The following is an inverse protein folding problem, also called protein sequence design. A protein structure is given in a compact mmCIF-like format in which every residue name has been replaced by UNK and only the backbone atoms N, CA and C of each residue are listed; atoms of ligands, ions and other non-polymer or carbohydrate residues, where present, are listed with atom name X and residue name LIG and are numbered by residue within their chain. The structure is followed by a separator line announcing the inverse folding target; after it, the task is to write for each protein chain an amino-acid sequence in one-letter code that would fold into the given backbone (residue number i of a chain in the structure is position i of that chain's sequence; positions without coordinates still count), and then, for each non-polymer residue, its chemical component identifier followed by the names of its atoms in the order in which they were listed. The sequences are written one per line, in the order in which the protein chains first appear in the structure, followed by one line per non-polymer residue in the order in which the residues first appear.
data_IF_118729396754
#
_entry.id   IF_118729396754
#
_cell.length_a   1.000
_cell.length_b   1.000
_cell.length_c   1.000
_cell.angle_alpha   90.00
_cell.angle_beta   90.00
_cell.angle_gamma   90.00
#
_symmetry.space_group_name_H-M   'P 1'
#
loop_
_entity.id
_entity.type
_entity.pdbx_description
1 polymer ?
#
# COMPACT_ATOMS: atom_id res chain seq x y z
N UNK A 1 20.88 -3.78 20.13
CA UNK A 1 19.34 -3.68 19.54
C UNK A 1 18.64 -4.39 20.93
N UNK A 2 17.30 -3.79 20.95
CA UNK A 2 16.59 -4.27 21.97
C UNK A 2 14.87 -5.23 21.37
N UNK A 3 14.76 -5.78 21.92
CA UNK A 3 13.31 -6.32 21.34
C UNK A 3 12.17 -6.25 22.26
N UNK A 4 10.97 -6.53 21.89
CA UNK A 4 9.82 -6.24 22.50
C UNK A 4 8.83 -7.35 21.78
N UNK A 5 8.18 -7.89 22.82
CA UNK A 5 7.07 -8.92 22.08
C UNK A 5 5.67 -8.86 22.37
N UNK A 6 4.98 -9.23 21.29
CA UNK A 6 3.55 -9.45 21.43
C UNK A 6 3.15 -10.37 20.70
N UNK A 7 1.66 -10.49 20.54
CA UNK A 7 0.87 -11.74 20.20
C UNK A 7 2.14 -12.64 18.94
N UNK A 8 1.91 -11.41 17.66
CA UNK A 8 1.51 -11.77 16.39
C UNK A 8 3.43 -11.21 16.02
N UNK A 9 4.12 -10.59 16.80
CA UNK A 9 5.23 -9.70 16.44
C UNK A 9 6.07 -9.65 17.51
N UNK A 10 7.65 -9.71 17.18
CA UNK A 10 9.12 -9.44 18.01
C UNK A 10 9.59 -8.09 17.17
N UNK A 11 9.17 -7.17 17.59
CA UNK A 11 10.06 -6.00 17.33
C UNK A 11 11.56 -5.46 17.78
N UNK A 12 12.50 -5.17 16.80
CA UNK A 12 13.74 -4.59 17.17
C UNK A 12 13.80 -3.09 16.66
N UNK A 13 14.68 -2.65 17.60
CA UNK A 13 15.08 -1.19 18.01
C UNK A 13 15.85 -0.81 18.31
N UNK A 14 16.06 0.39 18.30
CA UNK A 14 17.76 1.12 18.91
C UNK A 14 17.63 1.12 20.38
N UNK A 15 18.52 1.38 21.19
CA UNK A 15 18.37 1.89 22.29
C UNK A 15 18.35 3.67 22.35
N UNK A 16 17.53 4.74 23.23
CA UNK A 16 17.34 5.50 23.28
C UNK A 16 16.88 6.56 22.11
N UNK A 17 16.41 5.26 21.13
CA UNK A 17 15.53 6.23 19.93
C UNK A 17 14.19 6.35 20.41
N UNK A 18 13.17 7.02 19.26
CA UNK A 18 11.92 7.12 19.42
C UNK A 18 10.99 5.80 19.28
N UNK A 19 11.44 4.73 18.75
CA UNK A 19 11.14 3.97 18.74
C UNK A 19 10.96 2.83 20.01
N UNK A 20 11.77 3.51 21.04
CA UNK A 20 12.03 2.71 22.39
C UNK A 20 11.13 3.30 23.06
N UNK A 21 10.89 4.37 23.01
CA UNK A 21 9.85 5.16 23.91
C UNK A 21 8.24 5.46 23.21
N UNK A 22 8.12 4.91 22.03
CA UNK A 22 6.81 4.94 21.72
C UNK A 22 6.22 2.93 21.66
N UNK A 23 7.27 2.15 22.11
CA UNK A 23 6.81 0.68 21.35
C UNK A 23 5.91 0.20 21.66
N UNK A 24 5.25 0.42 23.10
CA UNK A 24 4.20 -0.11 23.45
C UNK A 24 2.97 0.35 22.91
N UNK A 25 2.97 1.92 22.24
CA UNK A 25 1.65 2.29 21.18
C UNK A 25 1.74 1.66 20.11
N UNK A 26 3.29 1.58 18.89
CA UNK A 26 3.86 0.81 18.21
C UNK A 26 3.07 -0.31 18.03
N UNK A 27 3.44 -1.26 19.12
CA UNK A 27 2.71 -2.72 19.43
C UNK A 27 1.35 -3.32 19.33
N UNK A 28 1.23 -2.18 20.17
CA UNK A 28 -1.16 -2.02 20.24
C UNK A 28 -1.17 -1.81 18.84
N UNK A 29 -1.21 -0.99 18.21
CA UNK A 29 -1.12 -0.79 16.92
C UNK A 29 -1.02 -1.33 15.53
N UNK A 30 -0.03 -1.94 15.72
CA UNK A 30 0.34 -3.06 14.76
C UNK A 30 -0.12 -4.26 14.90
N UNK A 31 -0.75 -4.75 16.33
CA UNK A 31 -1.56 -5.83 16.72
C UNK A 31 -3.33 -5.37 15.84
N UNK A 32 -3.23 -4.14 15.75
CA UNK A 32 -4.81 -3.69 15.77
C UNK A 32 -4.96 -3.84 14.19
N UNK A 33 -3.62 -3.61 13.22
CA UNK A 33 -3.46 -3.42 11.92
C UNK A 33 -3.47 -4.71 11.50
N UNK A 34 -2.61 -5.51 12.08
CA UNK A 34 -2.89 -7.40 11.78
C UNK A 34 -3.86 -7.57 12.07
N UNK A 35 -4.92 -7.74 12.70
CA UNK A 35 -6.10 -8.47 12.99
C UNK A 35 -7.03 -8.00 12.04
N UNK A 36 -7.27 -6.51 11.68
CA UNK A 36 -7.62 -5.82 10.74
C UNK A 36 -7.81 -6.71 9.07
N UNK A 37 -6.58 -6.69 9.15
CA UNK A 37 -5.92 -7.35 7.19
C UNK A 37 -6.56 -9.12 7.46
N UNK A 38 -6.09 -9.56 9.04
CA UNK A 38 -6.64 -11.05 8.73
C UNK A 38 -7.83 -11.43 8.71
N UNK A 39 -9.10 -10.37 9.47
CA UNK A 39 -10.15 -10.36 9.35
C UNK A 39 -10.99 -9.91 7.97
N UNK A 40 -9.89 -8.84 7.19
CA UNK A 40 -10.40 -8.56 5.79
C UNK A 40 -10.30 -9.32 4.73
N UNK A 41 -9.01 -10.08 4.70
CA UNK A 41 -8.29 -10.85 3.94
C UNK A 41 -8.90 -12.60 4.18
N UNK A 42 -9.17 -12.87 5.26
CA UNK A 42 -9.65 -14.23 5.59
C UNK A 42 -8.54 -15.41 5.61
N UNK A 43 -7.50 -14.57 6.04
CA UNK A 43 -6.60 -15.61 6.42
C UNK A 43 -5.82 -15.31 8.07
N UNK A 44 -4.61 -15.82 8.59
CA UNK A 44 -3.87 -15.53 9.39
C UNK A 44 -2.16 -16.49 9.27
N UNK A 45 -1.57 -15.75 9.04
CA UNK A 45 -0.18 -16.27 9.27
C UNK A 45 0.34 -17.39 10.61
N UNK A 46 0.26 -18.10 10.36
CA UNK A 46 1.36 -19.50 11.20
C UNK A 46 2.55 -19.11 11.76
N UNK A 47 3.19 -17.71 11.73
CA UNK A 47 4.21 -17.25 12.11
C UNK A 47 4.14 -15.56 12.78
N UNK A 48 5.38 -15.43 13.80
CA UNK A 48 5.33 -14.22 14.07
C UNK A 48 6.18 -13.42 13.12
N UNK A 49 5.85 -11.91 12.92
CA UNK A 49 6.28 -10.90 12.24
C UNK A 49 7.72 -10.81 12.75
N UNK A 50 8.97 -10.27 12.28
CA UNK A 50 10.30 -9.74 12.70
C UNK A 50 9.92 -8.49 12.24
N UNK A 51 9.63 -7.20 12.99
CA UNK A 51 9.34 -6.06 12.78
C UNK A 51 10.84 -4.98 13.26
N UNK A 52 11.42 -4.60 12.31
CA UNK A 52 13.02 -3.83 12.66
C UNK A 52 12.31 -2.52 12.29
N UNK A 53 12.51 -1.52 13.32
CA UNK A 53 11.94 -0.24 13.54
C UNK A 53 13.61 0.42 13.32
N UNK A 54 13.50 1.49 12.08
CA UNK A 54 14.84 1.41 11.74
C UNK A 54 15.14 3.03 11.72
N UNK A 55 16.08 3.48 12.14
CA UNK A 55 16.35 5.46 12.53
C UNK A 55 15.87 6.46 11.65
N UNK A 56 16.52 5.82 10.23
CA UNK A 56 16.45 6.46 8.94
C UNK A 56 16.20 5.91 8.01
N UNK A 57 15.69 6.67 6.53
CA UNK A 57 15.54 6.04 5.13
C UNK A 57 16.73 5.15 4.71
N UNK A 58 17.91 6.18 4.82
CA UNK A 58 18.83 5.44 4.64
C UNK A 58 19.65 4.07 5.22
N UNK A 59 19.43 4.10 6.35
CA UNK A 59 18.89 3.12 6.93
C UNK A 59 18.36 1.45 6.19
N UNK A 60 17.09 2.01 5.88
CA UNK A 60 16.19 1.16 5.70
C UNK A 60 16.77 0.57 4.20
N UNK A 61 16.93 1.92 3.35
CA UNK A 61 17.37 1.96 1.75
C UNK A 61 18.90 1.23 1.74
N UNK A 62 19.83 0.97 2.69
CA UNK A 62 20.73 0.34 2.80
C UNK A 62 20.56 -1.47 3.06
N UNK A 63 19.77 -1.33 3.96
CA UNK A 63 19.33 -3.12 4.36
C UNK A 63 18.84 -3.56 3.29
N UNK A 64 18.00 -2.44 2.13
CA UNK A 64 17.18 -2.98 0.99
C UNK A 64 18.26 -3.15 0.11
N UNK A 65 19.58 -2.83 0.02
CA UNK A 65 20.51 -3.28 -0.96
C UNK A 65 20.88 -2.23 -2.31
N UNK A 66 20.38 -1.05 -2.43
CA UNK A 66 20.03 -0.31 -3.29
C UNK A 66 20.41 0.74 -2.97
N UNK A 67 21.27 1.32 -2.15
CA UNK A 67 21.11 2.32 -0.94
C UNK A 67 20.32 3.50 -1.39
N UNK A 68 19.08 3.38 -2.06
CA UNK A 68 18.53 4.45 -1.96
C UNK A 68 17.48 4.56 -0.85
N UNK A 69 17.08 5.83 0.07
CA UNK A 69 16.58 6.14 0.96
C UNK A 69 14.95 5.60 0.78
N UNK A 70 14.59 4.63 1.47
CA UNK A 70 13.12 4.15 1.51
C UNK A 70 12.58 4.09 3.17
N UNK A 71 11.28 4.30 3.21
CA UNK A 71 10.53 4.25 4.36
C UNK A 71 10.43 3.11 4.93
N UNK A 72 10.39 1.91 4.37
CA UNK A 72 9.70 0.99 4.69
C UNK A 72 9.37 -0.16 3.24
N UNK A 73 9.67 -1.62 3.88
CA UNK A 73 9.72 -2.87 3.06
C UNK A 73 9.42 -3.89 3.87
N UNK A 74 8.61 -5.17 2.75
CA UNK A 74 8.41 -6.67 3.26
C UNK A 74 9.77 -7.53 3.23
N UNK A 75 10.19 -8.05 3.88
CA UNK A 75 11.10 -9.17 3.32
C UNK A 75 10.54 -10.45 3.90
N UNK A 76 10.08 -11.04 2.60
CA UNK A 76 9.14 -12.07 2.54
C UNK A 76 9.82 -13.32 3.35
N UNK A 77 9.29 -14.42 3.87
CA UNK A 77 8.19 -14.10 4.44
C UNK A 77 7.18 -13.42 5.90
N UNK A 78 8.19 -13.17 6.56
CA UNK A 78 7.99 -12.75 7.98
C UNK A 78 8.63 -11.71 8.45
N UNK A 79 9.70 -10.80 7.76
CA UNK A 79 10.14 -9.62 7.82
C UNK A 79 9.33 -8.54 7.59
N UNK A 80 9.45 -7.22 8.38
CA UNK A 80 9.12 -5.63 7.54
C UNK A 80 10.52 -4.94 8.18
N UNK A 81 10.99 -4.29 7.25
CA UNK A 81 12.01 -3.34 8.28
C UNK A 81 10.74 -1.67 8.04
N UNK A 82 10.99 -0.58 8.96
CA UNK A 82 9.99 0.48 8.87
C UNK A 82 11.37 1.30 9.30
N UNK A 83 10.77 2.81 8.81
CA UNK A 83 11.54 4.05 9.35
C UNK A 83 10.39 4.61 10.65
N UNK A 84 11.47 4.14 12.03
CA UNK A 84 10.44 5.24 13.12
C UNK A 84 11.11 6.23 13.99
N UNK A 85 11.21 7.34 13.60
CA UNK A 85 11.91 8.34 13.89
C UNK A 85 10.98 9.74 14.50
N UNK A 86 11.04 11.16 15.00
CA UNK A 86 9.91 11.90 15.67
C UNK A 86 9.68 12.65 13.87
N UNK A 87 10.11 12.52 12.89
CA UNK A 87 9.70 12.99 12.02
C UNK A 87 9.00 12.06 10.71
N UNK A 88 9.43 10.94 10.98
CA UNK A 88 8.80 9.70 9.91
C UNK A 88 8.80 8.74 10.55
N UNK A 89 7.46 7.99 10.72
CA UNK A 89 6.83 6.80 10.88
C UNK A 89 5.78 5.71 10.10
N UNK A 90 6.68 5.55 9.82
CA UNK A 90 5.87 4.55 8.97
C UNK A 90 5.83 2.72 9.31
N UNK A 91 4.95 2.93 10.44
CA UNK A 91 4.59 1.87 10.62
C UNK A 91 2.34 1.63 10.50
N UNK A 92 1.61 0.73 10.65
CA UNK A 92 0.39 0.90 9.82
C UNK A 92 0.57 -0.29 9.15
N UNK A 93 -0.74 -0.24 8.10
CA UNK A 93 -1.11 -1.09 7.41
C UNK A 93 -0.25 -1.85 6.36
N UNK A 94 0.72 -0.85 5.77
CA UNK A 94 1.25 -1.38 4.09
C UNK A 94 2.11 -2.23 4.10
N UNK A 95 2.87 -2.59 5.07
CA UNK A 95 3.67 -3.85 5.14
C UNK A 95 3.18 -5.04 5.60
N UNK A 96 2.70 -4.77 6.95
CA UNK A 96 1.64 -5.63 6.77
C UNK A 96 0.97 -6.21 6.16
N UNK A 97 -0.19 -5.59 5.29
CA UNK A 97 -0.93 -6.40 3.94
C UNK A 97 0.09 -6.84 2.85
N UNK A 98 0.95 -6.78 3.09
CA UNK A 98 1.75 -7.62 2.29
C UNK A 98 2.82 -8.71 2.84
N UNK A 99 2.62 -9.18 3.84
CA UNK A 99 2.78 -9.89 4.73
C UNK A 99 2.04 -10.84 4.78
N UNK A 100 0.83 -10.46 5.14
CA UNK A 100 -0.14 -11.18 4.89
C UNK A 100 -0.90 -11.44 4.15
N UNK A 101 -1.26 -10.57 2.83
CA UNK A 101 -2.00 -10.96 1.99
C UNK A 101 -0.89 -12.02 1.05
N UNK A 102 0.23 -12.41 1.10
CA UNK A 102 1.31 -13.43 0.53
C UNK A 102 0.92 -14.40 1.12
N UNK A 103 0.58 -15.18 2.35
CA UNK A 103 0.08 -16.13 2.78
C UNK A 103 -1.41 -16.79 1.74
N UNK A 104 -1.27 -15.44 1.43
CA UNK A 104 -3.05 -16.22 0.27
C UNK A 104 -2.50 -16.26 -0.95
N UNK A 105 -1.77 -15.43 -1.59
CA UNK A 105 -0.94 -15.51 -3.13
C UNK A 105 -0.20 -13.95 -3.34
N UNK A 106 0.76 -14.32 -3.72
CA UNK A 106 2.04 -13.19 -4.44
C UNK A 106 1.70 -12.90 -6.31
N UNK A 107 0.21 -11.79 -6.88
CA UNK A 107 0.03 -12.01 -7.44
C UNK A 107 1.13 -11.26 -8.55
N UNK A 108 1.12 -11.52 -9.70
CA UNK A 108 2.54 -11.15 -10.92
C UNK A 108 2.12 -9.71 -10.68
N UNK A 109 1.45 -9.02 -11.03
CA UNK A 109 1.13 -7.42 -10.71
C UNK A 109 1.75 -6.88 -9.69
N UNK A 110 2.55 -5.90 -9.36
CA UNK A 110 2.73 -5.00 -8.62
C UNK A 110 1.46 -4.10 -8.29
N UNK A 111 0.84 -3.47 -9.41
CA UNK A 111 -0.44 -2.45 -9.23
C UNK A 111 -1.55 -3.04 -7.97
N UNK A 112 -1.37 -4.63 -8.43
CA UNK A 112 -2.46 -5.45 -7.32
C UNK A 112 -2.56 -5.56 -6.27
N UNK A 113 -0.80 -5.68 -5.59
CA UNK A 113 -0.05 -5.65 -4.58
C UNK A 113 0.00 -4.34 -3.56
N UNK A 114 0.49 -3.48 -4.30
CA UNK A 114 0.49 -2.20 -3.68
C UNK A 114 -0.87 -1.19 -3.84
N UNK A 115 -1.61 -1.87 -4.77
CA UNK A 115 -3.25 -1.33 -4.39
C UNK A 115 -3.51 -1.94 -3.60
N UNK A 116 -3.50 -2.78 -3.29
CA UNK A 116 -3.79 -3.84 -1.74
C UNK A 116 -3.72 -3.50 -0.50
N UNK A 117 -2.29 -3.09 -0.13
CA UNK A 117 -1.33 -2.01 0.81
C UNK A 117 -1.95 -0.69 0.91
N UNK A 118 -2.42 -0.51 0.12
CA UNK A 118 -2.80 1.01 -0.02
C UNK A 118 -4.69 1.36 -0.12
N UNK A 119 -5.13 0.08 -0.18
CA UNK A 119 -6.42 -0.06 0.28
C UNK A 119 -6.63 0.04 1.90
N UNK A 120 -5.55 -0.64 2.22
CA UNK A 120 -5.46 -0.68 3.94
C UNK A 120 -4.84 0.77 4.38
N UNK A 121 -4.25 1.62 3.71
CA UNK A 121 -3.31 2.43 4.04
C UNK A 121 -4.76 3.83 3.89
N UNK A 122 -5.40 3.80 2.95
CA UNK A 122 -6.46 4.41 2.46
C UNK A 122 -6.11 6.26 1.95
N UNK A 123 -4.84 6.49 2.48
CA UNK A 123 -4.18 7.83 2.20
C UNK A 123 -2.77 7.34 1.27
N UNK A 124 -2.35 8.42 0.71
CA UNK A 124 -1.58 9.29 0.54
C UNK A 124 -0.87 10.69 0.27
N UNK A 125 -0.09 10.88 1.59
CA UNK A 125 0.24 12.19 1.81
C UNK A 125 -0.82 13.20 3.06
N UNK A 126 -1.57 11.38 3.53
CA UNK A 126 -2.93 12.12 4.06
C UNK A 126 -3.76 12.74 3.26
N UNK A 127 -3.85 12.21 2.33
CA UNK A 127 -5.45 12.21 1.41
C UNK A 127 -5.61 11.30 1.07
N UNK A 128 -7.23 11.05 0.62
CA UNK A 128 -7.33 9.82 0.30
C UNK A 128 -7.36 9.44 -1.04
N UNK A 129 -7.05 8.13 -1.32
CA UNK A 129 -6.60 7.86 -2.74
C UNK A 129 -7.51 8.31 -4.05
N UNK A 130 -8.76 7.80 -3.61
CA UNK A 130 -9.97 8.62 -4.66
C UNK A 130 -9.95 10.10 -4.92
N UNK A 131 -9.70 10.66 -4.06
CA UNK A 131 -9.03 12.22 -4.15
C UNK A 131 -7.82 12.34 -5.11
N UNK A 132 -7.16 11.55 -4.48
CA UNK A 132 -6.00 11.76 -5.81
C UNK A 132 -6.08 11.43 -7.31
N UNK A 133 -6.65 10.33 -7.82
CA UNK A 133 -7.20 9.40 -8.34
C UNK A 133 -8.06 10.60 -9.39
N UNK A 134 -8.81 11.56 -8.66
CA UNK A 134 -9.85 12.04 -9.16
C UNK A 134 -8.64 13.55 -9.57
N UNK A 135 -8.20 13.91 -8.57
CA UNK A 135 -7.60 15.00 -9.01
C UNK A 135 -6.31 14.82 -10.59
N UNK A 136 -5.85 13.70 -10.84
CA UNK A 136 -5.35 12.92 -11.63
C UNK A 136 -6.25 12.80 -12.69
N UNK A 137 -7.54 12.32 -13.02
CA UNK A 137 -8.32 12.36 -14.04
C UNK A 137 -8.21 14.12 -14.65
N UNK A 138 -8.46 14.90 -13.89
CA UNK A 138 -8.99 16.15 -13.96
C UNK A 138 -7.96 16.90 -14.76
N UNK A 139 -6.60 16.72 -14.05
CA UNK A 139 -5.61 17.27 -14.75
C UNK A 139 -4.70 16.63 -15.73
N UNK A 140 -5.32 15.77 -16.46
CA UNK A 140 -4.75 14.56 -17.21
C UNK A 140 -3.35 13.68 -17.09
N UNK A 141 -3.30 13.80 -15.56
CA UNK A 141 -2.02 12.40 -15.07
C UNK A 141 -2.21 11.55 -14.65
N UNK A 142 -3.52 11.26 -14.86
CA UNK A 142 -4.25 9.64 -14.74
C UNK A 142 -3.38 8.28 -15.82
N UNK A 143 -3.30 7.77 -14.92
CA UNK A 143 -2.42 6.42 -16.11
C UNK A 143 -3.57 5.38 -15.68
N UNK A 144 -4.19 4.88 -16.98
CA UNK A 144 -4.81 3.75 -16.88
C UNK A 144 -4.41 2.69 -16.17
N UNK A 145 -5.50 2.18 -15.22
CA UNK A 145 -4.70 0.69 -14.66
C UNK A 145 -4.49 -0.11 -15.54
N UNK A 146 -5.29 -0.83 -16.61
CA UNK A 146 -4.45 -1.43 -17.57
C UNK A 146 -3.47 -1.53 -17.77
N UNK A 147 -2.81 -0.24 -18.14
CA UNK A 147 -0.99 -0.51 -18.14
C UNK A 147 -0.69 -0.67 -16.78
N UNK A 148 -1.06 -0.14 -15.28
CA UNK A 148 -0.31 -0.18 -14.63
C UNK A 148 -0.17 -1.54 -14.18
N UNK A 149 -1.02 -2.72 -14.34
CA UNK A 149 -0.76 -4.16 -14.47
C UNK A 149 0.37 -4.94 -14.96
N UNK A 150 0.99 -4.11 -15.88
CA UNK A 150 2.67 -4.21 -16.08
C UNK A 150 3.72 -4.18 -15.31
N UNK A 151 4.31 -4.32 -14.91
CA UNK A 151 5.25 -4.37 -13.48
C UNK A 151 6.75 -3.47 -13.94
N UNK A 152 7.37 -3.44 -15.01
CA UNK A 152 8.15 -2.61 -15.41
C UNK A 152 8.07 -1.19 -15.40
N UNK A 153 6.34 -1.08 -15.91
CA UNK A 153 5.59 0.11 -16.63
C UNK A 153 5.26 0.91 -15.34
N UNK A 154 4.27 -0.12 -14.00
CA UNK A 154 4.16 0.28 -12.46
C UNK A 154 5.55 1.16 -11.73
N UNK A 155 6.60 0.13 -11.88
CA UNK A 155 7.45 0.75 -11.36
C UNK A 155 8.45 1.87 -12.03
N UNK A 156 8.73 2.07 -13.54
CA UNK A 156 8.85 3.39 -14.21
C UNK A 156 8.10 4.46 -13.98
N UNK A 157 6.54 4.55 -13.22
CA UNK A 157 5.90 5.80 -12.38
C UNK A 157 6.29 5.94 -11.44
N UNK A 158 6.15 7.45 -10.78
CA UNK A 158 6.51 8.42 -9.66
C UNK A 158 4.98 7.34 -8.76
N UNK A 159 6.10 6.95 -7.67
CA UNK A 159 5.17 6.19 -6.72
C UNK A 159 3.44 7.27 -5.87
N UNK A 160 3.87 8.33 -5.94
CA UNK A 160 2.60 9.39 -5.69
C UNK A 160 1.46 9.38 -6.82
N UNK A 161 2.10 8.75 -7.83
CA UNK A 161 0.95 8.87 -9.18
C UNK A 161 0.53 7.25 -9.06
N UNK A 162 1.02 6.21 -9.07
CA UNK A 162 0.69 4.94 -9.61
C UNK A 162 0.53 4.55 -8.00
N UNK A 163 0.60 5.05 -6.98
CA UNK A 163 0.01 4.02 -5.74
C UNK A 163 -1.11 4.07 -5.13
N UNK A 164 -1.78 5.88 -5.21
CA UNK A 164 -3.35 6.31 -5.15
C UNK A 164 -3.88 5.68 -6.29
N UNK A 165 -3.84 5.48 -7.56
CA UNK A 165 -4.71 4.99 -8.34
C UNK A 165 -4.96 3.72 -8.36
N UNK A 166 -4.01 2.64 -7.88
CA UNK A 166 -3.90 1.47 -7.29
C UNK A 166 -4.63 1.32 -6.05
N UNK A 167 -4.44 1.96 -5.04
CA UNK A 167 -5.54 1.95 -4.21
C UNK A 167 -7.09 1.97 -3.96
N UNK A 168 -7.07 3.28 -5.01
CA UNK A 168 -8.59 3.48 -5.65
C UNK A 168 -9.24 2.35 -6.11
N UNK A 169 -8.53 1.84 -7.01
CA UNK A 169 -9.05 0.75 -8.06
C UNK A 169 -9.23 -0.40 -6.84
N UNK A 170 -8.74 -0.63 -6.10
CA UNK A 170 -8.17 -1.93 -5.21
C UNK A 170 -9.83 -1.49 -4.30
N UNK A 171 -9.95 -0.69 -3.89
CA UNK A 171 -10.94 0.07 -2.82
C UNK A 171 -12.44 -0.01 -3.80
N UNK A 172 -12.56 0.21 -4.66
CA UNK A 172 -13.47 0.18 -5.74
C UNK A 172 -14.04 -0.94 -6.32
N UNK A 173 -13.08 -2.19 -6.48
CA UNK A 173 -13.35 -3.39 -6.77
C UNK A 173 -13.83 -3.90 -5.55
N UNK A 174 -13.19 -3.58 -4.41
CA UNK A 174 -13.83 -4.68 -3.35
C UNK A 174 -15.25 -4.17 -2.98
N UNK A 175 -16.04 -2.71 -3.00
CA UNK A 175 -17.01 -2.01 -2.86
C UNK A 175 -18.22 -2.38 -4.09
N UNK A 176 -17.52 -2.62 -5.28
CA UNK A 176 -18.84 -2.75 -6.23
C UNK A 176 -19.35 -4.17 -6.61
N UNK A 177 -17.69 -5.43 -6.42
CA UNK A 177 -18.27 -6.91 -6.31
C UNK A 177 -17.70 -7.48 -5.31
N UNK A 178 -17.48 -6.91 -4.14
CA UNK A 178 -17.02 -7.76 -2.54
C UNK A 178 -16.01 -8.73 -2.63
N UNK A 179 -15.69 -8.21 -1.35
CA UNK A 179 -13.96 -8.95 -0.85
C UNK A 179 -13.95 -10.10 -1.54
N UNK A 180 -14.91 -11.06 -1.51
CA UNK A 180 -14.79 -12.50 -2.18
C UNK A 180 -14.29 -12.63 -3.56
N UNK A 181 -14.87 -11.70 -4.30
CA UNK A 181 -14.50 -11.93 -5.52
C UNK A 181 -13.34 -11.07 -5.37
N UNK A 182 -12.83 -9.90 -4.50
CA UNK A 182 -11.36 -9.87 -4.59
C UNK A 182 -10.15 -10.76 -4.27
N UNK A 183 -10.54 -11.47 -3.05
CA UNK A 183 -10.11 -12.60 -2.81
C UNK A 183 -9.72 -13.90 -4.01
N UNK A 184 -11.02 -14.00 -4.40
CA UNK A 184 -10.73 -14.87 -5.60
C UNK A 184 -10.01 -14.76 -6.75
N UNK A 185 -10.00 -13.40 -7.03
CA UNK A 185 -8.80 -12.41 -8.20
C UNK A 185 -7.53 -12.65 -7.67
N UNK A 186 -7.30 -12.24 -6.65
CA UNK A 186 -6.29 -12.11 -5.85
C UNK A 186 -5.63 -13.23 -5.90
N UNK A 187 -6.08 -14.40 -5.19
CA UNK A 187 -5.33 -16.00 -5.40
C UNK A 187 -4.88 -16.53 -6.82
N UNK A 188 -5.06 -15.53 -7.31
CA UNK A 188 -4.64 -16.17 -8.90
C UNK A 188 -3.16 -15.37 -9.63
N UNK A 189 -2.32 -15.69 -9.78
CA UNK A 189 -1.10 -15.86 -10.58
C UNK A 189 -1.34 -14.49 -11.69
N UNK A 190 -2.19 -15.18 -12.70
CA UNK A 190 -2.15 -13.98 -13.63
C UNK A 190 -3.47 -13.31 -13.80
N UNK A 191 -3.17 -12.02 -13.58
CA UNK A 191 -4.43 -11.06 -12.77
C UNK A 191 -5.30 -10.82 -14.20
N UNK A 192 -4.60 -10.46 -15.22
CA UNK A 192 -5.91 -10.32 -16.54
C UNK A 192 -6.75 -11.30 -16.55
N UNK A 193 -6.34 -12.55 -16.44
CA UNK A 193 -6.93 -13.96 -16.50
C UNK A 193 -7.97 -13.83 -15.56
N UNK A 194 -7.67 -13.69 -13.90
CA UNK A 194 -8.38 -13.60 -12.79
C UNK A 194 -9.24 -12.96 -13.13
N UNK A 195 -9.23 -11.33 -13.30
CA UNK A 195 -9.99 -10.65 -13.66
C UNK A 195 -11.09 -11.04 -14.79
N UNK A 196 -11.51 -10.92 -15.71
CA UNK A 196 -11.71 -11.79 -16.66
C UNK A 196 -12.57 -13.25 -16.52
N UNK A 197 -12.15 -13.73 -15.31
CA UNK A 197 -12.98 -15.56 -14.69
C UNK A 197 -13.37 -14.77 -13.80
N UNK A 198 -13.33 -13.66 -12.82
CA UNK A 198 -14.16 -13.27 -11.37
C UNK A 198 -15.02 -12.51 -12.04
N UNK A 199 -14.61 -11.77 -12.64
CA UNK A 199 -15.35 -10.13 -12.44
C UNK A 199 -16.35 -10.04 -14.38
N UNK A 200 -16.22 -11.15 -14.84
CA UNK A 200 -16.47 -11.20 -16.16
C UNK A 200 -16.10 -9.96 -17.21
N UNK A 201 -15.29 -9.42 -16.86
CA UNK A 201 -14.55 -8.28 -17.96
C UNK A 201 -13.01 -8.21 -17.88
N UNK A 202 -12.58 -7.29 -19.05
CA UNK A 202 -11.26 -7.41 -19.38
C UNK A 202 -10.78 -6.50 -18.28
N UNK A 203 -9.34 -6.36 -17.89
CA UNK A 203 -8.57 -4.88 -17.19
C UNK A 203 -8.91 -3.31 -18.21
N UNK A 204 -9.15 -3.44 -19.51
CA UNK A 204 -9.71 -2.27 -19.85
C UNK A 204 -10.79 -1.66 -19.64
N UNK A 205 -11.89 -2.98 -19.67
CA UNK A 205 -13.35 -2.65 -19.11
C UNK A 205 -13.33 -2.11 -17.69
N UNK A 206 -12.63 -2.82 -16.62
CA UNK A 206 -12.76 -2.67 -15.43
C UNK A 206 -12.28 -1.29 -15.41
N UNK A 207 -11.30 -0.50 -16.08
CA UNK A 207 -10.67 0.66 -15.74
C UNK A 207 -11.64 1.46 -16.55
N UNK A 208 -12.23 1.32 -17.39
CA UNK A 208 -13.33 2.06 -18.13
C UNK A 208 -14.60 2.56 -17.34
N UNK A 209 -15.13 1.53 -16.27
CA UNK A 209 -15.99 1.44 -15.13
C UNK A 209 -15.13 2.60 -13.97
N UNK A 210 -14.00 1.75 -13.98
CA UNK A 210 -13.50 2.40 -12.44
C UNK A 210 -13.22 4.18 -12.98
N UNK A 211 -13.27 4.42 -13.87
CA UNK A 211 -12.96 6.17 -14.57
C UNK A 211 -14.76 6.75 -14.28
N UNK A 212 -15.18 5.83 -15.07
CA UNK A 212 -16.87 6.41 -14.71
C UNK A 212 -16.93 6.83 -13.74
N UNK A 213 -16.89 5.83 -12.57
CA UNK A 213 -17.04 5.81 -11.39
C UNK A 213 -16.61 7.13 -10.22
N UNK A 214 -15.12 7.00 -11.00
CA UNK A 214 -14.52 8.26 -10.01
C UNK A 214 -14.57 9.71 -10.42
N UNK A 215 -15.10 9.82 -11.75
CA UNK A 215 -16.00 11.15 -12.17
C UNK A 215 -17.55 11.80 -11.58
N UNK A 216 -17.63 10.29 -10.61
CA UNK A 216 -18.89 11.39 -9.58
C UNK A 216 -18.52 12.31 -8.83
N UNK A 217 -17.59 11.81 -8.20
CA UNK A 217 -16.85 12.83 -7.06
C UNK A 217 -16.35 14.03 -7.53
N UNK A 218 -16.13 14.88 -6.80
CA UNK A 218 -15.75 16.19 -6.86
C UNK A 218 -14.42 16.25 -5.51
N UNK A 219 -13.48 16.60 -5.63
CA UNK A 219 -11.94 17.13 -4.96
C UNK A 219 -12.89 18.49 -4.57
N UNK A 220 -12.80 18.85 -3.17
CA UNK A 220 -12.42 19.94 -2.44
C UNK A 220 -11.51 20.84 -3.31
N UNK A 221 -11.81 22.14 -3.52
CA UNK A 221 -10.06 23.12 -4.33
C UNK A 221 -9.33 23.69 -3.15
N UNK A 222 -9.61 23.35 -2.12
CA UNK A 222 -8.69 23.52 -1.50
C UNK A 222 -7.92 22.30 -1.14
N UNK A 223 -8.14 21.00 -1.24
CA UNK A 223 -8.06 19.63 -1.51
C UNK A 223 -6.79 19.89 -2.51
N UNK A 224 -6.85 20.00 -3.69
CA UNK A 224 -6.80 20.37 -5.15
C UNK A 224 -5.29 21.08 -4.92
N UNK A 225 -5.66 22.31 -4.12
CA UNK A 225 -4.54 23.48 -4.31
C UNK A 225 -3.20 22.27 -3.16
N UNK A 226 -3.82 21.79 -2.35
CA UNK A 226 -2.78 21.12 -1.26
C UNK A 226 -2.05 20.27 -2.20
N UNK A 227 -2.93 19.19 -2.68
CA UNK A 227 -2.20 18.25 -3.90
C UNK A 227 -1.16 18.96 -5.32
N UNK A 228 -1.34 19.70 -5.53
CA UNK A 228 -0.61 20.83 -6.05
C UNK A 228 1.00 21.11 -5.84
N UNK A 229 0.87 21.65 -4.40
CA UNK A 229 1.62 21.97 -3.61
C UNK A 229 2.56 20.97 -3.40
N UNK A 230 1.68 19.68 -2.71
CA UNK A 230 2.76 18.68 -2.62
C UNK A 230 3.36 17.70 -3.74
N UNK A 231 3.02 17.96 -5.18
CA UNK A 231 3.78 17.41 -5.87
C UNK A 231 4.74 18.23 -6.05
N UNK A 232 4.59 19.59 -5.99
CA UNK A 232 5.85 20.32 -6.69
C UNK A 232 6.62 20.29 -5.20
N UNK A 233 6.34 20.48 -3.91
CA UNK A 233 7.81 19.92 -3.46
C UNK A 233 8.46 18.76 -3.36
N UNK A 234 7.62 17.27 -3.83
CA UNK A 234 8.66 16.31 -3.62
C UNK A 234 8.71 15.99 -5.50
N UNK A 235 8.96 16.82 -6.27
CA UNK A 235 9.32 17.10 -7.83
C UNK A 235 9.08 15.76 -8.60
N UNK A 236 7.80 15.74 -8.36
CA UNK A 236 6.58 14.75 -9.33
C UNK A 236 6.36 15.66 -10.66
N UNK A 237 7.30 14.70 -11.82
CA UNK A 237 6.66 15.13 -12.78
C UNK A 237 5.74 14.11 -13.34
N UNK A 238 4.49 14.86 -14.22
CA UNK A 238 3.10 14.76 -14.49
C UNK A 238 3.47 13.08 -15.65
#
# INVERSE_FOLDING_TARGET
MRTFESEHYRFHYGAGTAAERDITEIAAMQESCFRHICAVLGTTPDFRIEYFLCDSPEEVGHIYGDDDPCNGFADIPDKIYAVYNDAVQCVGFHEDAHVVSYTLNRPESAAIREGLAMYFDRKWWSIENLDWTGFYLKTGRYIPVDRLLDDDFFFSRHCAVAYPIAGAFTDWLISAYGIEAYRAMYRQKSVPQAMAQVYGKSPAELNAAFEAYVRLFRTDGAVEARMEALLRQHEVEA
#
